data_IF_094400374823
#
_entry.id   IF_094400374823
#
_cell.length_a   1.000
_cell.length_b   1.000
_cell.length_c   1.000
_cell.angle_alpha   90.00
_cell.angle_beta   90.00
_cell.angle_gamma   90.00
#
_symmetry.space_group_name_H-M   'P 1'
#
loop_
_entity.id
_entity.type
_entity.pdbx_description
1 polymer ?
#
# COMPACT_ATOMS: atom_id res chain seq x y z
N UNK A 1 -5.55 -20.76 -21.18
CA UNK A 1 -5.89 -19.37 -21.32
C UNK A 1 -5.36 -18.73 -20.18
N UNK A 2 -4.10 -18.04 -19.82
CA UNK A 2 -3.72 -17.60 -18.92
C UNK A 2 -4.55 -16.59 -18.63
N UNK A 3 -5.48 -16.15 -17.91
CA UNK A 3 -6.10 -15.53 -16.94
C UNK A 3 -4.81 -14.66 -16.39
N UNK A 4 -4.47 -13.78 -16.78
CA UNK A 4 -3.66 -12.83 -15.90
C UNK A 4 -4.04 -12.07 -14.70
N UNK A 5 -4.06 -12.50 -13.53
CA UNK A 5 -4.33 -12.11 -12.25
C UNK A 5 -4.86 -10.66 -12.38
N UNK A 6 -3.90 -10.19 -13.02
CA UNK A 6 -3.82 -8.46 -13.03
C UNK A 6 -5.55 -7.98 -14.18
N UNK A 7 -5.71 -8.91 -14.54
CA UNK A 7 -6.84 -8.59 -15.32
C UNK A 7 -8.35 -7.70 -15.44
N UNK A 8 -7.87 -7.71 -13.56
CA UNK A 8 -9.47 -6.90 -13.22
C UNK A 8 -9.15 -5.19 -13.14
N UNK A 9 -8.01 -5.24 -13.20
CA UNK A 9 -7.10 -3.92 -13.32
C UNK A 9 -7.11 -3.10 -14.47
N UNK A 10 -8.07 -1.77 -14.85
CA UNK A 10 -8.06 -1.31 -16.26
C UNK A 10 -6.71 -0.91 -16.46
N UNK A 11 -6.44 0.04 -15.29
CA UNK A 11 -5.28 0.86 -15.68
C UNK A 11 -3.98 0.36 -14.53
N UNK A 12 -3.01 0.81 -14.20
CA UNK A 12 -2.04 0.30 -13.82
C UNK A 12 -0.64 1.63 -14.01
N UNK A 13 -0.66 2.03 -12.68
CA UNK A 13 0.09 3.32 -12.92
C UNK A 13 1.51 3.31 -12.08
N UNK A 14 2.55 3.51 -12.58
CA UNK A 14 3.55 3.61 -11.50
C UNK A 14 4.59 4.99 -11.60
N UNK A 15 4.58 6.10 -10.37
CA UNK A 15 4.87 7.03 -10.21
C UNK A 15 6.12 7.22 -9.86
N UNK A 16 7.64 8.14 -10.79
CA UNK A 16 8.90 8.15 -10.59
C UNK A 16 8.88 9.32 -10.97
N UNK A 17 10.09 10.14 -10.38
CA UNK A 17 10.35 11.49 -10.57
C UNK A 17 11.47 11.30 -11.77
N UNK A 18 11.32 12.23 -12.45
CA UNK A 18 12.51 12.13 -13.77
C UNK A 18 13.14 12.03 -13.57
N UNK A 19 14.08 12.17 -12.61
CA UNK A 19 15.60 12.21 -12.66
C UNK A 19 16.51 10.49 -11.87
N UNK A 20 15.05 10.05 -11.79
CA UNK A 20 15.07 8.34 -10.44
C UNK A 20 15.28 7.48 -11.78
N UNK A 21 15.62 7.52 -13.09
CA UNK A 21 15.92 5.95 -14.40
C UNK A 21 16.04 4.68 -13.21
N UNK A 22 17.21 5.04 -12.49
CA UNK A 22 17.68 4.11 -11.45
C UNK A 22 16.40 3.14 -11.11
N UNK A 23 15.84 4.12 -10.37
CA UNK A 23 14.35 3.78 -9.50
C UNK A 23 13.72 2.78 -10.14
N UNK A 24 13.91 3.55 -11.66
CA UNK A 24 12.30 3.17 -12.69
C UNK A 24 13.34 1.37 -12.95
N UNK A 25 14.46 1.51 -13.33
CA UNK A 25 14.92 0.32 -13.43
C UNK A 25 14.64 -1.17 -12.86
N UNK A 26 14.77 -0.90 -11.71
CA UNK A 26 14.41 -1.75 -10.19
C UNK A 26 13.05 -1.87 -10.06
N UNK A 27 11.77 -1.18 -10.36
CA UNK A 27 10.77 -0.96 -10.46
C UNK A 27 9.98 -1.69 -11.49
N UNK A 28 10.72 -1.78 -12.63
CA UNK A 28 10.82 -2.92 -13.90
C UNK A 28 10.78 -4.44 -13.46
N UNK A 29 11.99 -4.41 -12.82
CA UNK A 29 12.35 -5.71 -12.66
C UNK A 29 11.60 -6.65 -11.71
N UNK A 30 10.67 -5.42 -10.50
CA UNK A 30 10.23 -5.71 -9.54
C UNK A 30 8.69 -6.10 -10.30
N UNK A 31 8.13 -5.46 -11.34
CA UNK A 31 6.86 -5.98 -12.05
C UNK A 31 7.23 -7.23 -13.22
N UNK A 32 8.14 -7.15 -13.68
CA UNK A 32 8.27 -8.24 -14.41
C UNK A 32 8.34 -9.60 -13.56
N UNK A 33 8.78 -9.76 -12.33
CA UNK A 33 8.50 -10.87 -11.62
C UNK A 33 7.44 -10.86 -10.84
N UNK A 34 6.30 -10.53 -11.23
CA UNK A 34 5.01 -10.59 -10.76
C UNK A 34 4.02 -10.44 -12.00
N UNK A 35 4.42 -10.67 -13.17
CA UNK A 35 3.43 -10.54 -14.40
C UNK A 35 2.77 -8.63 -14.82
N UNK A 36 3.69 -8.33 -14.17
CA UNK A 36 3.29 -6.35 -14.06
C UNK A 36 3.50 -5.52 -15.34
N UNK A 37 4.80 -6.15 -16.10
CA UNK A 37 5.36 -5.68 -16.89
C UNK A 37 4.92 -4.94 -17.95
N UNK A 38 3.87 -5.43 -18.66
CA UNK A 38 3.39 -5.03 -20.02
C UNK A 38 2.49 -3.86 -19.71
N UNK A 39 1.61 -4.12 -18.35
CA UNK A 39 0.47 -3.72 -17.95
C UNK A 39 0.72 -2.05 -17.30
N UNK A 40 1.99 -1.84 -16.56
CA UNK A 40 2.30 -0.85 -16.25
C UNK A 40 2.98 0.44 -16.81
N UNK A 41 2.22 2.02 -16.87
CA UNK A 41 2.25 2.52 -17.19
C UNK A 41 2.75 3.80 -16.74
N UNK A 42 3.93 4.32 -16.80
CA UNK A 42 5.32 5.35 -15.59
C UNK A 42 4.76 6.81 -15.57
N UNK A 43 4.78 7.15 -14.62
CA UNK A 43 3.41 8.40 -14.45
C UNK A 43 5.02 9.32 -14.14
N UNK A 44 5.66 9.85 -15.44
CA UNK A 44 7.04 10.19 -14.66
C UNK A 44 6.59 12.00 -14.12
N UNK A 45 6.97 12.45 -13.16
CA UNK A 45 6.89 13.67 -12.41
C UNK A 45 8.19 14.71 -12.27
N UNK A 46 8.09 15.80 -12.13
CA UNK A 46 9.35 17.09 -11.69
C UNK A 46 9.57 16.78 -10.11
N UNK A 47 10.18 16.98 -9.44
CA UNK A 47 9.90 17.02 -8.10
C UNK A 47 9.47 18.08 -8.14
N UNK A 48 9.24 18.29 -7.16
CA UNK A 48 8.24 19.53 -6.46
C UNK A 48 9.26 20.42 -6.05
N UNK A 49 9.27 21.72 -6.11
CA UNK A 49 10.88 22.10 -5.96
C UNK A 49 10.62 22.59 -4.46
N UNK A 50 9.39 22.59 -3.88
CA UNK A 50 9.82 23.55 -2.32
C UNK A 50 9.12 22.50 -1.44
N UNK A 51 7.82 21.75 -1.83
CA UNK A 51 7.34 20.92 -1.10
C UNK A 51 7.50 19.23 -1.82
N UNK A 52 7.83 18.61 -1.32
CA UNK A 52 7.92 17.03 -1.28
C UNK A 52 6.38 16.54 -1.30
N UNK A 53 6.08 16.79 -0.45
CA UNK A 53 4.68 16.27 0.09
C UNK A 53 3.87 16.93 -0.82
N UNK A 54 3.41 17.75 -1.08
CA UNK A 54 2.67 18.54 -2.06
C UNK A 54 2.47 17.82 -3.88
N UNK A 55 4.20 17.53 -4.19
CA UNK A 55 4.77 16.58 -5.04
C UNK A 55 4.13 15.27 -5.17
N UNK A 56 4.52 14.21 -3.70
CA UNK A 56 3.72 13.77 -4.28
C UNK A 56 2.26 13.37 -4.45
N UNK A 57 1.46 14.30 -3.12
CA UNK A 57 0.08 14.42 -3.43
C UNK A 57 -0.48 14.42 -4.91
N UNK A 58 -0.02 15.56 -5.11
CA UNK A 58 0.25 16.01 -6.98
C UNK A 58 0.14 14.85 -8.17
N UNK A 59 0.99 14.32 -7.61
CA UNK A 59 1.66 12.96 -8.82
C UNK A 59 0.47 11.49 -8.48
N UNK A 60 -0.05 11.58 -7.02
CA UNK A 60 -1.22 10.35 -7.29
C UNK A 60 -2.35 11.41 -7.84
N UNK A 61 -2.76 12.30 -7.50
CA UNK A 61 -3.92 13.02 -8.05
C UNK A 61 -3.75 13.20 -10.00
N UNK A 62 -2.51 12.94 -10.37
CA UNK A 62 -2.49 13.22 -11.78
C UNK A 62 -2.75 11.49 -12.20
N UNK A 63 -2.49 10.60 -11.77
CA UNK A 63 -2.68 9.34 -11.97
C UNK A 63 -4.29 8.76 -12.16
N UNK A 64 -4.86 9.46 -11.07
CA UNK A 64 -6.16 9.36 -10.97
C UNK A 64 -7.07 10.18 -11.92
N UNK A 65 -6.68 11.16 -12.60
CA UNK A 65 -7.22 12.12 -13.56
C UNK A 65 -7.27 11.54 -14.51
N UNK A 66 -5.77 11.12 -14.88
CA UNK A 66 -5.66 10.24 -16.29
C UNK A 66 -6.48 8.64 -16.40
N UNK A 67 -6.45 8.57 -15.29
CA UNK A 67 -7.45 7.19 -15.17
C UNK A 67 -8.92 7.47 -15.57
N UNK A 68 -9.17 8.28 -14.96
CA UNK A 68 -10.74 8.41 -15.05
C UNK A 68 -10.93 9.33 -16.68
N UNK A 69 -9.89 10.21 -17.16
CA UNK A 69 -9.88 10.57 -18.56
C UNK A 69 -9.60 8.95 -19.26
N UNK A 70 -9.55 7.96 -19.12
CA UNK A 70 -9.32 6.76 -19.64
C UNK A 70 -10.73 5.74 -19.65
N UNK A 71 -11.31 6.29 -18.46
CA UNK A 71 -12.84 5.66 -18.46
C UNK A 71 -12.10 4.43 -17.58
N UNK A 72 -11.29 4.09 -16.55
CA UNK A 72 -10.83 2.93 -15.76
C UNK A 72 -11.57 2.87 -14.77
N UNK A 73 -12.62 1.94 -14.21
CA UNK A 73 -13.28 1.63 -13.09
C UNK A 73 -12.00 0.81 -12.34
N UNK A 74 -11.54 -0.10 -12.26
CA UNK A 74 -10.23 -0.32 -11.08
C UNK A 74 -8.84 0.34 -11.71
N UNK A 75 -8.08 0.67 -10.83
CA UNK A 75 -7.46 1.25 -10.84
C UNK A 75 -5.81 1.25 -9.96
N UNK A 76 -4.70 0.76 -10.46
CA UNK A 76 -4.05 -0.09 -9.73
C UNK A 76 -2.30 1.50 -9.61
N UNK A 77 -2.25 1.92 -8.41
CA UNK A 77 -1.36 2.71 -8.16
C UNK A 77 0.20 1.95 -7.28
N UNK A 78 1.12 2.43 -7.98
CA UNK A 78 2.09 2.31 -7.19
C UNK A 78 3.32 3.53 -7.32
N UNK A 79 4.26 3.15 -6.10
CA UNK A 79 5.83 4.38 -6.21
C UNK A 79 7.12 3.22 -7.05
N UNK A 80 8.08 3.93 -7.37
CA UNK A 80 9.03 3.22 -8.11
C UNK A 80 10.07 2.91 -7.28
N UNK A 81 10.13 2.97 -5.72
CA UNK A 81 10.58 2.08 -4.52
C UNK A 81 10.01 1.22 -4.11
N UNK A 82 8.91 0.32 -5.23
CA UNK A 82 8.11 -1.17 -4.79
C UNK A 82 9.26 -2.09 -4.52
N UNK A 83 9.02 -3.20 -4.30
CA UNK A 83 9.64 -4.45 -3.77
C UNK A 83 8.65 -5.33 -3.49
N UNK A 84 8.24 -6.57 -4.35
CA UNK A 84 7.42 -7.37 -4.00
C UNK A 84 8.12 -8.36 -3.62
N UNK A 85 7.59 -9.23 -2.32
CA UNK A 85 8.26 -10.03 -1.35
C UNK A 85 7.08 -11.18 -0.94
N UNK A 86 6.98 -12.29 -1.34
CA UNK A 86 5.63 -13.34 -1.00
C UNK A 86 4.94 -13.09 -1.70
N UNK A 87 5.12 -12.79 -2.98
CA UNK A 87 3.82 -12.64 -4.27
C UNK A 87 2.88 -13.63 -4.49
N UNK A 88 2.08 -14.10 -4.73
CA UNK A 88 1.17 -14.83 -5.30
C UNK A 88 -0.17 -14.67 -5.55
N UNK A 89 -0.24 -15.53 -6.89
CA UNK A 89 -1.20 -14.95 -7.75
C UNK A 89 -2.30 -15.57 -7.85
N UNK A 90 -2.61 -16.28 -6.75
CA UNK A 90 -3.80 -17.13 -6.21
C UNK A 90 -4.21 -16.18 -5.27
N UNK A 91 -3.79 -15.24 -4.33
CA UNK A 91 -4.52 -14.12 -3.78
C UNK A 91 -4.40 -12.89 -4.41
N UNK A 92 -4.10 -12.63 -5.40
CA UNK A 92 -4.49 -11.55 -6.20
C UNK A 92 -5.78 -12.20 -6.64
N UNK A 93 -5.81 -13.10 -7.27
CA UNK A 93 -7.26 -13.89 -7.60
C UNK A 93 -8.09 -13.34 -6.79
N UNK A 94 -7.85 -14.45 -5.40
CA UNK A 94 -8.56 -14.43 -4.36
C UNK A 94 -9.17 -13.04 -4.19
N UNK A 95 -8.22 -12.35 -3.97
CA UNK A 95 -8.26 -10.77 -3.37
C UNK A 95 -9.49 -9.58 -4.72
N UNK A 96 -9.39 -10.34 -5.94
CA UNK A 96 -10.05 -9.01 -6.91
C UNK A 96 -11.58 -9.95 -7.02
N UNK A 97 -11.49 -11.50 -6.52
CA UNK A 97 -12.95 -11.58 -6.54
C UNK A 97 -13.67 -11.28 -5.43
N UNK A 98 -12.83 -11.21 -3.86
CA UNK A 98 -13.43 -10.35 -3.33
C UNK A 98 -14.07 -9.34 -3.66
N UNK A 99 -13.32 -8.41 -4.32
CA UNK A 99 -13.68 -6.64 -4.35
C UNK A 99 -15.13 -7.00 -5.40
N UNK A 100 -14.58 -7.99 -6.54
CA UNK A 100 -16.07 -8.30 -7.66
C UNK A 100 -16.89 -8.22 -6.60
N UNK A 101 -17.43 -8.94 -5.81
CA UNK A 101 -18.23 -9.42 -4.78
C UNK A 101 -18.64 -8.25 -4.22
N UNK A 102 -17.75 -7.38 -3.59
CA UNK A 102 -18.03 -6.06 -2.63
C UNK A 102 -18.06 -5.14 -3.55
N UNK A 103 -18.96 -4.40 -4.36
CA UNK A 103 -18.66 -3.24 -5.06
C UNK A 103 -18.50 -1.96 -4.31
N UNK A 104 -18.75 -1.77 -3.34
CA UNK A 104 -18.29 -0.78 -2.41
C UNK A 104 -17.06 -0.35 -1.94
N UNK A 105 -16.19 -1.30 -1.91
CA UNK A 105 -14.97 -1.41 -1.85
C UNK A 105 -14.05 0.12 -2.10
N UNK A 106 -13.38 0.85 -1.74
CA UNK A 106 -12.82 2.13 -1.79
C UNK A 106 -11.67 1.98 -2.35
N UNK A 107 -10.76 0.79 -1.81
CA UNK A 107 -9.19 1.54 -1.64
C UNK A 107 -8.59 -0.18 -1.25
N UNK A 108 -7.73 -1.00 -1.94
CA UNK A 108 -7.30 -2.27 -1.60
C UNK A 108 -5.55 -2.17 -1.65
N UNK A 109 -5.10 -2.16 -0.55
CA UNK A 109 -3.29 -2.01 -0.52
C UNK A 109 -3.32 -3.72 -0.27
N UNK A 110 -1.84 -3.62 -1.66
CA UNK A 110 -0.96 -4.29 -1.61
C UNK A 110 -0.23 -4.58 -0.42
N UNK A 111 -0.12 -3.57 0.53
CA UNK A 111 1.51 -3.78 1.39
C UNK A 111 0.65 -1.77 1.78
N UNK A 112 0.74 -1.95 3.90
CA UNK A 112 0.52 -0.57 4.33
C UNK A 112 1.21 -0.47 5.26
N UNK A 113 0.67 0.43 6.39
CA UNK A 113 0.87 0.25 7.97
C UNK A 113 -0.71 0.64 7.91
N UNK A 114 -0.88 -0.18 9.15
CA UNK A 114 -2.57 0.19 9.87
C UNK A 114 -2.64 0.27 10.72
N UNK A 115 -3.66 0.84 11.83
CA UNK A 115 -3.90 1.17 13.12
C UNK A 115 -4.94 0.01 13.62
N UNK A 116 -5.60 -0.83 12.58
CA UNK A 116 -6.60 -1.84 12.93
C UNK A 116 -6.76 -2.54 11.53
N UNK A 117 -7.01 -4.08 11.98
CA UNK A 117 -7.44 -4.65 11.12
C UNK A 117 -8.22 -5.90 11.71
N UNK A 118 -9.33 -6.17 10.56
CA UNK A 118 -10.51 -6.97 11.20
C UNK A 118 -10.86 -7.95 9.88
N UNK A 119 -10.81 -9.53 9.94
CA UNK A 119 -11.28 -10.47 9.19
C UNK A 119 -12.33 -10.19 8.08
N UNK A 120 -12.13 -10.71 7.07
CA UNK A 120 -13.29 -11.12 5.90
C UNK A 120 -13.38 -12.42 5.53
N UNK A 121 -14.48 -12.29 5.16
CA UNK A 121 -14.89 -13.78 4.28
C UNK A 121 -14.33 -14.48 4.07
N UNK A 122 -13.27 -13.58 2.79
CA UNK A 122 -11.58 -14.21 2.47
C UNK A 122 -10.45 -14.00 3.48
N UNK A 123 -9.78 -15.07 3.39
CA UNK A 123 -8.31 -15.08 4.59
C UNK A 123 -7.19 -13.93 3.63
N UNK A 124 -7.43 -14.14 2.67
CA UNK A 124 -6.30 -13.04 1.82
C UNK A 124 -6.67 -11.81 1.89
N UNK A 125 -8.07 -11.63 1.99
CA UNK A 125 -8.34 -10.18 2.57
C UNK A 125 -8.79 -9.65 4.08
N UNK A 126 -8.00 -8.45 4.18
CA UNK A 126 -8.34 -7.83 5.79
C UNK A 126 -9.27 -6.61 5.47
N UNK A 127 -10.43 -6.56 6.41
CA UNK A 127 -10.55 -4.90 6.12
C UNK A 127 -9.53 -4.22 7.67
N UNK A 128 -9.05 -2.54 6.53
CA UNK A 128 -8.58 -2.21 7.75
C UNK A 128 -8.54 -0.90 8.45
N UNK A 129 -7.93 -0.29 8.99
CA UNK A 129 -8.11 1.23 9.51
C UNK A 129 -6.72 1.99 9.03
N UNK A 130 -6.23 2.17 7.64
CA UNK A 130 -5.23 3.07 7.11
C UNK A 130 -4.41 3.92 8.14
N UNK A 131 -3.33 3.99 7.98
CA UNK A 131 -2.40 4.65 8.65
C UNK A 131 -1.14 5.32 7.62
N UNK A 132 -0.63 4.92 6.90
CA UNK A 132 0.18 5.23 5.71
C UNK A 132 0.94 4.13 4.97
N UNK A 133 2.14 4.93 4.15
CA UNK A 133 2.71 3.75 2.78
C UNK A 133 1.36 3.49 1.47
N UNK A 134 1.07 4.95 1.22
CA UNK A 134 0.14 4.33 -0.07
C UNK A 134 1.11 4.22 -1.28
N UNK A 135 1.86 3.19 -1.28
CA UNK A 135 3.45 3.12 -2.27
C UNK A 135 2.75 2.25 -3.21
N UNK A 136 1.79 1.16 -2.75
CA UNK A 136 1.26 0.16 -3.64
C UNK A 136 -0.81 -0.03 -3.24
N UNK A 137 -1.32 0.34 -3.78
CA UNK A 137 -2.83 0.52 -3.71
C UNK A 137 -4.16 0.45 -5.28
N UNK A 138 -4.81 -0.26 -5.07
CA UNK A 138 -6.13 -0.19 -5.92
C UNK A 138 -6.96 0.26 -5.23
N UNK A 139 -7.91 1.14 -5.92
CA UNK A 139 -8.89 2.28 -6.33
C UNK A 139 -10.23 1.75 -7.02
N UNK A 140 -11.44 2.49 -7.15
CA UNK A 140 -12.21 2.03 -7.73
C UNK A 140 -13.04 3.50 -8.15
N UNK A 141 -13.71 3.42 -9.41
CA UNK A 141 -13.83 4.71 -10.42
C UNK A 141 -14.53 6.08 -9.40
N UNK A 142 -15.17 5.05 -8.60
CA UNK A 142 -16.04 6.74 -7.84
C UNK A 142 -15.44 7.03 -6.82
N UNK A 143 -14.57 6.19 -6.17
CA UNK A 143 -13.61 7.13 -4.94
C UNK A 143 -12.58 7.51 -5.50
N UNK A 144 -12.23 7.18 -6.95
CA UNK A 144 -10.95 8.06 -7.15
C UNK A 144 -11.30 9.19 -7.69
N UNK A 145 -11.97 9.59 -8.15
CA UNK A 145 -12.85 11.42 -8.98
C UNK A 145 -13.14 11.72 -7.34
N UNK A 146 -13.77 10.83 -6.68
CA UNK A 146 -13.79 11.88 -5.03
C UNK A 146 -12.31 12.38 -4.64
N UNK A 147 -11.22 11.66 -5.11
CA UNK A 147 -10.01 12.02 -4.39
C UNK A 147 -9.44 13.05 -5.89
N UNK A 148 -9.70 12.75 -6.72
CA UNK A 148 -8.97 13.53 -8.37
C UNK A 148 -9.53 15.42 -8.05
N UNK A 149 -10.78 15.27 -7.12
CA UNK A 149 -11.69 16.21 -7.15
C UNK A 149 -10.88 17.29 -5.63
N UNK A 150 -9.84 16.73 -5.21
CA UNK A 150 -9.75 17.80 -3.94
C UNK A 150 -8.56 18.00 -3.98
N UNK A 151 -8.45 19.71 -3.87
CA UNK A 151 -7.13 19.90 -4.32
C UNK A 151 -6.27 19.94 -2.66
N UNK A 152 -4.74 20.45 -2.95
CA UNK A 152 -3.76 20.10 -1.39
C UNK A 152 -4.86 21.22 -0.66
N UNK A 153 -4.11 20.52 0.09
CA UNK A 153 -4.48 21.22 1.60
C UNK A 153 -3.56 21.49 2.35
N UNK A 154 -2.42 20.98 2.15
CA UNK A 154 -1.44 21.48 3.33
C UNK A 154 -1.25 20.49 3.72
N UNK A 155 -1.88 19.40 3.91
CA UNK A 155 -2.07 17.49 3.98
C UNK A 155 -1.11 16.58 3.31
N UNK A 156 -0.32 16.08 3.65
CA UNK A 156 0.54 14.84 3.01
C UNK A 156 -0.12 13.83 2.59
N UNK A 157 -0.52 13.28 1.46
CA UNK A 157 -1.35 12.00 0.88
C UNK A 157 -2.13 11.06 1.66
N UNK A 158 -0.97 10.72 2.15
CA UNK A 158 -0.93 9.34 3.68
C UNK A 158 -2.37 10.06 4.41
N UNK A 159 -1.60 10.90 4.78
CA UNK A 159 -2.39 11.79 5.94
C UNK A 159 -3.97 12.38 5.47
N UNK A 160 -4.13 12.76 4.29
CA UNK A 160 -5.19 12.60 3.49
C UNK A 160 -6.23 11.50 3.68
N UNK A 161 -5.58 10.36 3.15
CA UNK A 161 -6.08 8.84 3.17
C UNK A 161 -6.62 8.42 4.94
N UNK A 162 -5.56 8.82 5.53
CA UNK A 162 -5.85 8.42 7.02
C UNK A 162 -6.90 8.66 7.42
N UNK A 163 -7.55 10.44 7.33
CA UNK A 163 -8.79 10.96 7.38
C UNK A 163 -9.82 9.86 7.09
N UNK A 164 -10.11 9.96 6.08
CA UNK A 164 -10.79 9.53 5.06
C UNK A 164 -11.22 7.77 5.48
N UNK A 165 -10.56 6.81 5.50
CA UNK A 165 -10.57 5.51 6.40
C UNK A 165 -12.00 5.41 6.16
N UNK A 166 -12.47 4.87 4.68
CA UNK A 166 -13.53 4.28 4.54
C UNK A 166 -13.65 3.02 4.18
N UNK A 167 -14.13 2.74 2.89
CA UNK A 167 -14.46 0.87 3.17
C UNK A 167 -12.96 0.82 2.57
N UNK A 168 -11.95 0.58 3.28
CA UNK A 168 -10.53 -0.11 2.57
C UNK A 168 -9.88 -1.26 3.59
N UNK A 169 -9.48 -1.77 2.86
CA UNK A 169 -8.98 -3.40 2.50
C UNK A 169 -7.27 -3.38 2.07
N UNK A 170 -6.85 -4.48 2.66
CA UNK A 170 -5.59 -5.22 2.70
C UNK A 170 -5.80 -6.40 2.04
N UNK A 171 -4.17 -6.91 1.42
CA UNK A 171 -4.22 -8.14 0.90
C UNK A 171 -3.39 -8.49 1.95
N UNK A 172 -3.67 -9.76 2.38
CA UNK A 172 -2.99 -10.93 3.47
C UNK A 172 -2.43 -12.40 2.90
N UNK A 173 -1.15 -12.45 3.08
CA UNK A 173 -0.11 -11.55 3.79
C UNK A 173 0.16 -10.38 2.72
N UNK A 174 0.59 -9.21 3.24
CA UNK A 174 0.88 -8.47 1.96
C UNK A 174 2.45 -8.85 1.23
N UNK A 175 2.29 -8.32 0.17
CA UNK A 175 3.09 -8.76 -1.22
C UNK A 175 3.82 -7.55 -1.67
N UNK A 176 3.56 -6.27 -1.54
CA UNK A 176 4.09 -4.98 -1.77
C UNK A 176 4.64 -4.18 -0.12
N UNK A 177 6.26 -4.01 -0.60
CA UNK A 177 7.18 -3.18 0.54
C UNK A 177 7.68 -2.38 -0.35
N UNK A 178 7.56 -0.75 0.41
CA UNK A 178 9.21 0.06 -0.16
C UNK A 178 10.32 -0.16 0.29
N UNK A 179 11.07 -0.03 -0.58
CA UNK A 179 12.83 -0.39 -0.65
C UNK A 179 13.25 0.61 0.63
N UNK A 180 14.41 0.34 1.26
CA UNK A 180 14.98 1.01 1.90
C UNK A 180 15.98 1.96 1.03
N UNK A 181 15.86 2.50 -0.43
CA UNK A 181 16.53 3.20 -0.84
C UNK A 181 16.48 4.86 -0.38
N UNK A 182 17.55 5.20 -0.08
CA UNK A 182 18.06 6.55 0.18
C UNK A 182 16.75 7.55 -0.14
N UNK A 183 16.06 7.58 0.97
CA UNK A 183 15.03 9.09 0.74
C UNK A 183 16.52 10.66 0.83
N UNK A 184 16.54 11.32 0.29
CA UNK A 184 17.14 12.77 0.24
C UNK A 184 17.48 13.19 1.85
N UNK A 185 16.38 12.84 2.86
CA UNK A 185 16.48 12.63 4.11
C UNK A 185 17.55 12.18 5.18
N UNK A 186 18.84 12.17 5.37
CA UNK A 186 20.02 11.59 5.63
C UNK A 186 19.57 11.74 7.79
N UNK A 187 18.79 10.80 8.45
CA UNK A 187 18.75 10.76 9.62
C UNK A 187 19.25 9.70 9.89
N UNK A 188 20.08 10.11 11.47
CA UNK A 188 20.40 9.02 12.67
C UNK A 188 19.23 7.51 12.65
N UNK A 189 17.71 7.97 12.57
CA UNK A 189 16.57 7.11 13.06
C UNK A 189 16.85 6.15 12.18
N UNK A 190 17.10 6.87 10.60
CA UNK A 190 17.07 6.45 9.03
C UNK A 190 18.14 4.99 9.55
N UNK A 191 19.22 4.66 9.87
CA UNK A 191 20.35 3.90 9.75
C UNK A 191 19.64 3.14 10.53
N UNK A 192 18.99 3.62 12.15
CA UNK A 192 19.00 2.16 12.69
C UNK A 192 17.93 1.66 12.44
N UNK A 193 16.86 2.02 11.92
CA UNK A 193 16.04 1.61 11.23
C UNK A 193 16.31 0.29 10.03
N UNK A 194 16.88 0.69 9.65
CA UNK A 194 17.83 -0.15 8.22
C UNK A 194 18.42 -1.26 8.80
N UNK A 195 19.20 -0.75 9.86
CA UNK A 195 19.64 -2.19 10.69
C UNK A 195 18.82 -3.47 11.15
N UNK A 196 17.35 -2.86 11.42
CA UNK A 196 16.77 -3.29 12.09
C UNK A 196 15.64 -4.15 11.26
N UNK A 197 15.96 -4.23 9.69
CA UNK A 197 15.38 -4.97 8.68
C UNK A 197 14.37 -3.53 7.67
N UNK A 198 14.20 -2.40 8.33
CA UNK A 198 13.84 -1.01 7.76
C UNK A 198 12.46 -1.54 7.94
N UNK A 199 12.12 -0.45 6.56
CA UNK A 199 10.56 0.09 6.89
C UNK A 199 9.60 -1.35 6.14
N UNK A 200 10.42 -2.60 5.35
CA UNK A 200 9.47 -3.85 5.13
C UNK A 200 9.50 -4.68 6.42
N UNK A 201 10.66 -4.87 7.18
CA UNK A 201 10.02 -5.46 8.89
C UNK A 201 9.09 -4.94 9.47
N UNK A 202 9.16 -3.66 9.85
CA UNK A 202 8.06 -2.48 10.10
C UNK A 202 6.60 -3.08 10.23
N UNK A 203 6.60 -3.18 8.90
CA UNK A 203 5.09 -3.55 7.95
C UNK A 203 4.75 -4.49 8.46
N UNK A 204 5.53 -5.80 8.33
CA UNK A 204 5.32 -7.39 8.52
C UNK A 204 5.15 -7.46 10.31
N UNK A 205 6.04 -6.59 10.96
CA UNK A 205 5.44 -6.52 12.32
C UNK A 205 4.26 -6.25 12.58
N UNK A 206 3.83 -5.10 11.58
CA UNK A 206 2.29 -4.02 12.32
C UNK A 206 1.02 -5.34 11.40
N UNK A 207 1.73 -5.98 10.70
CA UNK A 207 0.65 -6.75 9.71
C UNK A 207 0.86 -8.01 10.81
N UNK A 208 1.26 -8.70 11.26
CA UNK A 208 1.25 -9.83 12.53
C UNK A 208 0.50 -9.33 13.44
N UNK A 209 1.33 -8.10 14.64
CA UNK A 209 0.51 -7.67 15.83
C UNK A 209 -0.66 -7.33 15.06
N UNK A 210 -0.88 -6.92 14.37
CA UNK A 210 -3.18 -6.26 14.03
C UNK A 210 -3.51 -8.00 13.73
N UNK A 211 -3.09 -8.75 13.25
CA UNK A 211 -3.79 -10.52 12.91
C UNK A 211 -3.51 -10.79 14.37
N UNK A 212 -2.93 -10.79 15.29
CA UNK A 212 -2.85 -11.82 16.59
C UNK A 212 -2.72 -10.83 17.73
N UNK A 213 -3.69 -9.45 17.16
CA UNK A 213 -3.28 -8.86 18.99
C UNK A 213 -4.14 -9.27 19.68
N UNK A 214 -4.97 -10.13 19.90
CA UNK A 214 -6.03 -10.42 20.92
C UNK A 214 -5.45 -11.58 21.74
N UNK A 215 -4.82 -12.40 21.15
CA UNK A 215 -3.75 -13.94 21.22
C UNK A 215 -2.20 -13.23 22.19
N UNK A 216 -1.87 -12.03 21.84
CA UNK A 216 -0.74 -11.29 22.39
C UNK A 216 -1.38 -10.43 23.46
N UNK A 217 -2.06 -9.98 23.43
CA UNK A 217 -2.65 -9.29 25.00
C UNK A 217 -3.08 -10.74 25.91
N UNK A 218 -3.91 -11.38 25.45
CA UNK A 218 -4.07 -12.40 26.33
C UNK A 218 -2.88 -12.97 26.82
N UNK A 219 -2.13 -13.58 26.22
CA UNK A 219 -0.56 -13.40 26.87
C UNK A 219 -0.20 -12.99 27.77
N UNK A 220 0.02 -12.08 27.33
CA UNK A 220 0.62 -10.55 28.29
C UNK A 220 -0.09 -10.56 29.43
N UNK A 221 -1.80 -10.71 29.63
CA UNK A 221 -2.27 -10.72 30.43
C UNK A 221 -1.88 -12.07 32.19
N UNK A 222 -2.02 -13.05 30.60
CA UNK A 222 -2.08 -14.54 31.24
C UNK A 222 -0.30 -14.57 32.58
N UNK A 223 0.66 -13.65 31.27
CA UNK A 223 2.08 -13.73 32.13
C UNK A 223 2.02 -12.55 33.39
N UNK A 224 1.37 -11.85 33.46
CA UNK A 224 0.51 -10.72 34.43
C UNK A 224 0.20 -11.55 35.74
N UNK A 225 -0.71 -12.30 35.55
CA UNK A 225 -1.47 -12.72 36.74
C UNK A 225 -0.40 -14.21 37.23
N UNK A 226 0.33 -14.74 36.12
CA UNK A 226 1.33 -16.29 37.04
C UNK A 226 2.40 -14.76 37.81
N UNK A 227 3.06 -13.81 37.81
CA UNK A 227 3.71 -12.69 38.30
C UNK A 227 2.84 -12.58 39.12
N UNK A 228 2.03 -11.40 39.25
CA UNK A 228 1.23 -11.75 40.23
C UNK A 228 1.49 -12.85 41.36
N UNK A 229 0.60 -13.93 40.93
CA UNK A 229 0.52 -14.94 41.99
C UNK A 229 1.57 -15.59 42.21
N UNK A 230 2.67 -15.60 41.23
CA UNK A 230 4.03 -15.65 41.96
C UNK A 230 4.85 -15.18 43.56
N UNK A 231 4.70 -13.40 43.34
CA UNK A 231 4.98 -12.52 43.96
C UNK A 231 3.69 -12.00 45.93
N UNK A 232 2.92 -13.11 45.71
CA UNK A 232 1.93 -13.05 46.80
C UNK A 232 2.14 -14.03 47.80
#
# INVERSE_FOLDING_TARGET
MNSNSWSFFDKVYCISIAGRSDRRQEARQQFAAVGLQRLVEFVIVNKHPISPAEGCYQSHITCLKKAAAAGARHILIFEDDIIFKGFSEAKIKEATEFLRANPHWEMMFLGCIVSRSAGTADKSVRRIKYRCLSHAYAVNQPFAAELAARPWQGIPYDTFLARMNKEFYALYPACAFQSNAATDNRFFIDKLRRALGGLAFIQRANEIFHRHKGVIIISHLGILAILFYAFL
#
